data_IF_838010727322
#
_entry.id   IF_838010727322
#
_cell.length_a   1.000
_cell.length_b   1.000
_cell.length_c   1.000
_cell.angle_alpha   90.00
_cell.angle_beta   90.00
_cell.angle_gamma   90.00
#
_symmetry.space_group_name_H-M   'P 1'
#
loop_
_entity.id
_entity.type
_entity.pdbx_description
1 polymer ?
#
# COMPACT_ATOMS: atom_id res chain seq x y z
N UNK A 1 -10.93 5.10 12.12
CA UNK A 1 -9.64 5.57 11.90
C UNK A 1 -8.97 6.49 11.01
N UNK A 2 -8.23 7.52 11.40
CA UNK A 2 -7.94 8.31 10.04
C UNK A 2 -6.24 8.08 10.43
N UNK A 3 -5.67 7.93 9.35
CA UNK A 3 -4.17 8.27 8.85
C UNK A 3 -3.76 9.36 9.87
N UNK A 4 -2.71 9.33 10.64
CA UNK A 4 -2.65 10.36 11.78
C UNK A 4 -1.48 11.93 11.08
N UNK A 5 -0.84 11.45 9.57
CA UNK A 5 -0.19 12.41 9.07
C UNK A 5 -1.48 13.55 8.70
N UNK A 6 -2.82 13.21 8.12
CA UNK A 6 -3.67 14.07 7.87
C UNK A 6 -4.51 14.79 9.05
N UNK A 7 -4.19 14.14 10.33
CA UNK A 7 -5.14 14.85 11.65
C UNK A 7 -3.76 15.95 11.97
N UNK A 8 -2.65 16.29 11.62
CA UNK A 8 -1.33 16.76 11.98
C UNK A 8 -2.02 18.71 11.45
N UNK A 9 -1.88 19.70 11.82
CA UNK A 9 -1.73 20.95 11.58
C UNK A 9 -0.55 20.79 10.56
N UNK A 10 -1.11 22.06 9.34
CA UNK A 10 -0.02 22.33 8.13
C UNK A 10 1.29 22.63 9.07
N UNK A 11 1.36 23.08 9.43
CA UNK A 11 3.05 23.85 9.95
C UNK A 11 3.53 22.12 10.47
N UNK A 12 2.74 21.66 11.21
CA UNK A 12 3.71 20.03 11.77
C UNK A 12 3.45 18.74 10.58
N UNK A 13 2.93 19.48 9.79
CA UNK A 13 3.31 18.33 8.72
C UNK A 13 4.20 18.71 7.43
N UNK A 14 4.82 19.98 7.26
CA UNK A 14 5.66 20.84 6.69
C UNK A 14 7.38 20.42 7.94
N UNK A 15 7.32 20.37 8.98
CA UNK A 15 8.20 20.35 9.99
C UNK A 15 8.40 18.64 10.02
N UNK A 16 7.11 17.63 9.13
CA UNK A 16 7.59 16.24 9.56
C UNK A 16 8.54 16.42 8.27
N UNK A 17 8.01 16.85 6.88
CA UNK A 17 8.31 16.90 5.90
C UNK A 17 9.83 17.18 5.25
N UNK A 18 10.23 18.54 6.28
CA UNK A 18 11.98 19.00 6.30
C UNK A 18 12.12 18.32 6.80
N UNK A 19 11.82 17.80 8.05
CA UNK A 19 12.99 16.95 8.79
C UNK A 19 13.19 15.66 7.68
N UNK A 20 12.00 14.92 7.46
CA UNK A 20 12.64 13.94 6.14
C UNK A 20 13.75 14.36 5.09
N UNK A 21 13.11 14.97 4.79
CA UNK A 21 14.14 15.73 3.15
C UNK A 21 15.69 16.02 4.18
N UNK A 22 16.02 17.04 5.32
CA UNK A 22 17.29 16.91 6.03
C UNK A 22 17.72 15.51 5.97
N UNK A 23 17.27 14.52 6.63
CA UNK A 23 17.69 13.30 7.00
C UNK A 23 17.84 12.76 5.92
N UNK A 24 17.21 12.57 4.79
CA UNK A 24 17.50 11.54 3.29
C UNK A 24 18.82 12.66 2.85
N UNK A 25 19.29 13.84 2.71
CA UNK A 25 20.17 14.43 2.11
C UNK A 25 21.66 13.94 3.14
N UNK A 26 21.13 13.85 4.71
CA UNK A 26 22.23 13.80 5.52
C UNK A 26 22.11 12.07 4.97
N UNK A 27 22.01 11.15 4.72
CA UNK A 27 22.54 9.52 5.02
C UNK A 27 22.63 9.79 3.39
N UNK A 28 22.42 10.49 2.25
CA UNK A 28 22.79 10.48 0.83
C UNK A 28 24.04 11.01 0.46
N UNK A 29 24.78 12.20 1.22
CA UNK A 29 25.55 13.18 0.79
C UNK A 29 26.90 12.14 0.98
N UNK A 30 26.94 11.73 2.46
CA UNK A 30 28.24 10.87 2.68
C UNK A 30 28.05 9.39 1.89
N UNK A 31 27.29 8.72 1.24
CA UNK A 31 27.00 7.93 0.87
C UNK A 31 27.35 8.54 -0.71
N UNK A 32 27.42 8.92 -1.26
CA UNK A 32 27.75 9.38 -2.56
C UNK A 32 28.79 10.13 -2.61
N UNK A 33 29.53 10.69 -1.41
CA UNK A 33 31.01 11.12 -1.37
C UNK A 33 31.86 9.76 -1.32
N UNK A 34 31.59 8.56 -0.22
CA UNK A 34 32.25 7.42 -0.26
C UNK A 34 32.09 6.42 -1.80
N UNK A 35 30.92 6.63 -2.20
CA UNK A 35 31.11 6.12 -3.50
C UNK A 35 32.14 6.70 -4.44
N UNK A 36 32.08 7.72 -4.67
CA UNK A 36 33.10 8.89 -5.62
C UNK A 36 34.31 8.75 -4.85
N UNK A 37 34.67 8.45 -3.78
CA UNK A 37 36.31 8.60 -2.72
C UNK A 37 36.69 7.01 -3.26
N UNK A 38 36.03 5.93 -3.03
CA UNK A 38 35.93 4.53 -3.08
C UNK A 38 36.52 4.05 -4.69
N UNK A 39 36.13 5.37 -5.39
CA UNK A 39 36.27 4.71 -7.01
C UNK A 39 34.66 3.71 -7.48
N UNK A 40 33.98 3.22 -6.15
CA UNK A 40 32.96 2.49 -6.76
C UNK A 40 31.80 3.25 -7.34
N UNK A 41 31.75 3.90 -8.06
CA UNK A 41 30.22 4.55 -8.60
C UNK A 41 29.35 4.01 -8.93
N UNK A 42 29.33 2.72 -9.54
CA UNK A 42 27.90 2.10 -9.60
C UNK A 42 27.06 1.94 -8.73
N UNK A 43 27.40 2.03 -7.40
CA UNK A 43 27.13 1.74 -6.29
C UNK A 43 25.68 3.04 -6.00
N UNK A 44 26.76 4.54 -6.14
CA UNK A 44 25.82 5.89 -5.93
C UNK A 44 24.80 5.73 -6.53
N UNK A 45 24.38 5.57 -7.82
CA UNK A 45 22.95 5.32 -8.65
C UNK A 45 21.97 4.35 -7.89
N UNK A 46 22.12 3.14 -7.60
CA UNK A 46 21.45 1.65 -6.31
C UNK A 46 21.40 2.42 -5.34
N UNK A 47 21.94 3.01 -4.49
CA UNK A 47 21.58 3.73 -3.17
C UNK A 47 20.56 5.06 -3.46
N UNK A 48 20.93 5.24 -4.58
CA UNK A 48 19.89 6.54 -5.11
C UNK A 48 18.61 6.22 -4.80
N UNK A 49 18.50 5.47 -6.11
CA UNK A 49 17.02 4.81 -6.14
C UNK A 49 16.04 4.11 -5.13
N UNK A 50 17.30 3.41 -4.55
CA UNK A 50 16.56 2.30 -3.23
C UNK A 50 16.33 3.49 -2.54
N UNK A 51 16.80 4.38 -1.55
CA UNK A 51 16.43 5.65 -0.83
C UNK A 51 15.20 6.24 -1.55
N UNK A 52 15.81 6.37 -2.69
CA UNK A 52 14.33 7.48 -3.22
C UNK A 52 13.38 6.50 -3.09
N UNK A 53 13.11 5.51 -3.59
CA UNK A 53 11.95 4.49 -3.77
C UNK A 53 10.96 4.40 -2.02
N UNK A 54 11.95 4.37 -1.16
CA UNK A 54 11.38 4.10 0.38
C UNK A 54 10.94 5.78 0.72
N UNK A 55 11.73 6.64 0.40
CA UNK A 55 11.17 7.88 0.90
C UNK A 55 9.63 8.07 -0.13
N UNK A 56 9.66 8.31 -1.68
CA UNK A 56 8.69 8.38 -2.52
C UNK A 56 7.14 8.90 -1.52
N UNK A 57 6.91 7.48 -1.45
CA UNK A 57 5.68 7.62 -0.78
C UNK A 57 5.25 8.53 0.75
N UNK A 58 6.13 8.99 1.06
CA UNK A 58 5.63 10.01 2.18
C UNK A 58 5.45 11.97 1.67
N UNK A 59 5.95 12.02 0.00
CA UNK A 59 5.47 13.19 -0.61
C UNK A 59 4.73 12.69 -1.65
N UNK A 60 4.16 11.49 -2.50
CA UNK A 60 3.65 10.97 -3.46
C UNK A 60 2.25 11.27 -3.11
N UNK A 61 1.84 10.14 -1.64
CA UNK A 61 0.44 9.58 -0.98
C UNK A 61 -0.22 11.26 -0.59
N UNK A 62 0.57 11.95 0.15
CA UNK A 62 0.00 13.33 0.22
C UNK A 62 -0.39 14.05 -1.26
N UNK A 63 0.43 13.90 -1.59
CA UNK A 63 0.14 14.84 -3.47
C UNK A 63 -0.88 14.39 -3.72
N UNK A 64 -1.04 13.26 -3.97
CA UNK A 64 -1.75 12.37 -4.85
C UNK A 64 -3.58 12.08 -4.59
N UNK A 65 -3.03 12.80 -3.18
CA UNK A 65 -5.06 12.36 -2.26
C UNK A 65 -5.09 14.04 -2.46
N UNK A 66 -4.35 14.88 -2.15
CA UNK A 66 -4.53 16.29 -2.05
C UNK A 66 -5.26 16.64 -3.70
N UNK A 67 -4.75 16.02 -4.70
CA UNK A 67 -4.86 16.21 -5.93
C UNK A 67 -6.14 15.06 -6.85
N UNK A 68 -6.96 14.84 -5.92
CA UNK A 68 -7.94 13.53 -5.77
C UNK A 68 -7.36 12.73 -6.76
N UNK A 69 -6.24 11.99 -6.88
CA UNK A 69 -5.92 10.64 -8.21
C UNK A 69 -5.99 10.04 -7.18
N UNK A 70 -6.07 9.35 -5.68
CA UNK A 70 -6.29 8.67 -4.92
C UNK A 70 -6.87 9.26 -3.83
N UNK A 71 -8.30 8.45 -3.60
CA UNK A 71 -8.84 8.15 -2.19
C UNK A 71 -8.93 7.11 -1.58
N UNK A 72 -8.76 6.80 -0.05
CA UNK A 72 -8.84 6.16 1.03
C UNK A 72 -10.53 5.85 1.18
N UNK A 73 -10.30 4.05 0.42
CA UNK A 73 -11.60 3.26 1.13
C UNK A 73 -11.39 3.04 2.70
N UNK A 74 -10.35 2.50 2.57
CA UNK A 74 -9.47 2.52 4.54
C UNK A 74 -8.61 2.70 4.79
N UNK A 75 -7.75 2.42 5.82
CA UNK A 75 -6.38 3.14 6.03
C UNK A 75 -5.76 2.20 5.30
N UNK A 76 -5.64 1.11 5.04
CA UNK A 76 -4.88 0.01 4.24
C UNK A 76 -5.29 -0.54 2.71
N UNK A 77 -6.09 0.41 2.22
CA UNK A 77 -6.67 0.35 1.24
C UNK A 77 -7.39 1.56 0.57
N UNK A 78 -6.65 1.90 -0.64
CA UNK A 78 -6.52 3.19 -1.65
C UNK A 78 -6.98 2.88 -3.02
N UNK A 79 -8.02 3.48 -3.58
CA UNK A 79 -8.27 3.77 -5.02
C UNK A 79 -8.00 4.55 -5.83
N UNK A 80 -7.15 4.59 -7.32
CA UNK A 80 -7.12 5.51 -8.03
C UNK A 80 -8.91 6.23 -8.37
N UNK A 81 -8.37 7.12 -8.84
CA UNK A 81 -9.77 7.91 -9.51
C UNK A 81 -9.73 7.15 -10.94
N UNK A 82 -11.59 6.35 -10.87
CA UNK A 82 -12.00 6.10 -11.86
C UNK A 82 -11.31 6.37 -13.32
N UNK A 83 -11.03 5.73 -14.27
CA UNK A 83 -10.51 5.68 -15.40
C UNK A 83 -10.69 5.05 -16.65
N UNK A 84 -12.00 5.21 -17.47
CA UNK A 84 -11.90 4.27 -18.40
C UNK A 84 -13.10 2.93 -18.03
N UNK A 85 -13.79 3.07 -17.13
CA UNK A 85 -14.95 2.33 -16.55
C UNK A 85 -14.21 1.31 -15.58
N UNK A 86 -12.91 1.45 -15.48
CA UNK A 86 -12.26 0.86 -14.13
C UNK A 86 -11.34 1.88 -12.97
N UNK A 87 -12.12 0.78 -12.07
CA UNK A 87 -10.84 1.22 -10.44
C UNK A 87 -9.68 0.72 -10.20
N UNK A 88 -8.76 1.22 -10.02
CA UNK A 88 -7.58 0.57 -9.76
C UNK A 88 -7.04 0.63 -8.11
N UNK A 89 -7.43 -0.22 -7.33
CA UNK A 89 -6.91 -0.50 -6.40
C UNK A 89 -5.64 -1.12 -5.66
N UNK A 90 -5.17 -0.01 -5.00
CA UNK A 90 -3.81 -0.85 -4.07
C UNK A 90 -4.11 -1.03 -2.98
N UNK A 91 -2.93 -1.98 -2.14
CA UNK A 91 -2.83 -1.76 -0.66
C UNK A 91 -2.09 -0.39 -0.50
N UNK A 92 -2.42 -0.36 1.34
CA UNK A 92 -1.32 0.61 1.64
C UNK A 92 -0.28 0.93 1.66
N UNK A 93 0.05 1.66 1.62
CA UNK A 93 2.08 2.43 0.85
C UNK A 93 2.81 2.54 2.26
N UNK A 94 3.86 2.73 2.45
CA UNK A 94 5.02 3.01 3.42
C UNK A 94 4.24 3.81 4.32
N UNK A 95 4.09 4.86 3.98
CA UNK A 95 3.35 6.30 4.17
C UNK A 95 2.09 5.53 5.41
N UNK A 96 1.48 5.01 4.46
CA UNK A 96 0.03 4.71 5.43
C UNK A 96 0.26 3.57 6.63
N UNK A 97 1.38 3.02 6.48
CA UNK A 97 1.77 1.69 7.43
C UNK A 97 2.41 2.66 8.65
N UNK A 98 3.19 3.67 8.08
CA UNK A 98 4.22 4.36 9.27
C UNK A 98 3.13 5.60 10.06
N UNK A 99 2.27 6.03 9.32
CA UNK A 99 0.86 6.63 10.03
C UNK A 99 0.02 5.90 10.71
N UNK A 100 -0.39 4.76 10.28
CA UNK A 100 -1.15 4.54 11.02
C UNK A 100 -1.44 3.10 11.82
N UNK A 101 -0.17 2.24 11.51
CA UNK A 101 0.28 1.10 12.80
C UNK A 101 0.15 1.50 13.92
N UNK A 102 0.47 0.98 15.07
CA UNK A 102 0.50 1.30 16.44
C UNK A 102 1.98 0.56 16.71
N UNK A 103 3.15 1.06 17.18
CA UNK A 103 4.35 0.41 17.00
C UNK A 103 4.28 -0.13 18.05
N UNK A 104 3.53 -0.42 19.07
CA UNK A 104 3.08 -1.41 20.46
C UNK A 104 2.64 -2.89 20.03
N UNK A 105 1.88 -2.65 18.80
CA UNK A 105 1.00 -3.66 18.43
C UNK A 105 2.10 -5.16 18.05
N UNK A 106 1.54 -6.54 18.51
CA UNK A 106 2.40 -7.78 17.54
C UNK A 106 2.50 -7.54 16.62
N UNK A 107 3.16 -8.41 15.75
CA UNK A 107 2.94 -8.72 14.43
C UNK A 107 1.58 -9.33 13.69
N UNK A 108 1.07 -10.24 14.73
CA UNK A 108 0.19 -10.96 14.24
C UNK A 108 -1.15 -9.97 14.20
N UNK A 109 -1.13 -9.10 15.37
CA UNK A 109 -2.24 -7.94 15.40
C UNK A 109 -2.24 -7.30 14.07
N UNK A 110 -0.63 -6.93 13.58
CA UNK A 110 -0.86 -5.85 12.53
C UNK A 110 -1.75 -6.68 10.93
N UNK A 111 -0.69 -7.62 11.36
CA UNK A 111 -1.62 -8.64 9.81
C UNK A 111 -3.22 -9.08 9.49
N UNK A 112 -3.56 -8.94 11.17
CA UNK A 112 -4.71 -8.97 11.19
C UNK A 112 -5.59 -7.11 10.70
N UNK A 113 -5.45 -6.46 11.31
CA UNK A 113 -5.93 -5.07 11.32
C UNK A 113 -5.69 -4.94 9.50
N UNK A 114 -4.54 -4.58 9.14
CA UNK A 114 -4.30 -4.80 7.92
C UNK A 114 -4.91 -5.21 6.83
N UNK A 115 -5.75 -6.81 6.89
CA UNK A 115 -6.34 -7.35 6.48
C UNK A 115 -7.93 -7.07 6.78
N UNK A 116 -8.20 -6.75 7.52
CA UNK A 116 -9.42 -6.53 8.16
C UNK A 116 -9.85 -4.89 7.55
N UNK A 117 -9.45 -4.07 7.86
CA UNK A 117 -9.74 -2.47 7.07
C UNK A 117 -9.48 -2.69 5.23
N UNK A 118 -8.71 -3.88 5.12
CA UNK A 118 -8.48 -4.21 3.27
C UNK A 118 -9.88 -4.83 2.97
N UNK A 119 -10.47 -5.98 3.55
CA UNK A 119 -12.05 -5.79 3.51
C UNK A 119 -12.85 -4.72 4.24
N UNK A 120 -12.80 -3.84 4.91
CA UNK A 120 -13.60 -2.77 4.91
C UNK A 120 -13.63 -2.02 4.08
N UNK A 121 -12.57 -1.53 2.93
CA UNK A 121 -12.28 -0.80 2.01
C UNK A 121 -13.53 -1.18 0.84
N UNK A 122 -13.07 -2.83 0.87
CA UNK A 122 -14.09 -3.35 -0.32
C UNK A 122 -15.24 -2.95 -0.43
N UNK A 123 -15.76 -3.54 0.96
CA UNK A 123 -17.09 -3.13 1.49
C UNK A 123 -17.70 -1.52 1.36
N UNK A 124 -16.70 -0.44 1.06
CA UNK A 124 -17.01 0.59 1.01
C UNK A 124 -16.75 1.44 -0.37
N UNK A 125 -15.77 0.26 -1.37
CA UNK A 125 -16.13 0.54 -2.63
C UNK A 125 -16.76 -0.60 -3.29
N UNK A 126 -17.84 -1.44 -2.63
CA UNK A 126 -19.22 -2.25 -3.35
C UNK A 126 -19.86 -0.98 -2.82
N UNK A 127 -20.13 -0.25 -1.82
CA UNK A 127 -21.80 0.50 -0.82
C UNK A 127 -21.46 1.68 -2.28
N UNK A 128 -19.83 2.78 -2.65
CA UNK A 128 -20.35 3.57 -3.03
C UNK A 128 -20.51 3.41 -4.73
N UNK A 129 -20.49 2.36 -5.12
CA UNK A 129 -20.47 1.95 -6.81
C UNK A 129 -22.23 1.31 -7.23
N UNK A 130 -22.56 1.04 -5.64
CA UNK A 130 -24.25 0.20 -6.39
C UNK A 130 -24.75 0.41 -7.52
N UNK A 131 -25.01 1.88 -7.88
CA UNK A 131 -25.78 2.38 -9.17
C UNK A 131 -25.18 2.41 -10.44
N UNK A 132 -23.12 1.53 -10.54
CA UNK A 132 -22.70 1.57 -11.19
C UNK A 132 -21.99 -0.08 -11.21
N UNK A 133 -22.86 -1.46 -11.43
CA UNK A 133 -22.41 -2.61 -11.05
C UNK A 133 -21.14 -2.90 -12.38
N UNK A 134 -21.06 -2.40 -13.31
CA UNK A 134 -20.68 -2.39 -14.66
C UNK A 134 -18.61 -2.05 -14.30
N UNK A 135 -18.56 -1.30 -13.76
CA UNK A 135 -17.30 -1.01 -13.11
C UNK A 135 -16.52 -1.89 -13.17
N UNK A 136 -15.23 -2.24 -13.45
CA UNK A 136 -14.30 -3.46 -13.21
C UNK A 136 -13.15 -2.83 -11.91
N UNK A 137 -13.00 -3.56 -11.27
CA UNK A 137 -11.94 -3.30 -10.09
C UNK A 137 -10.31 -4.08 -10.29
N UNK A 138 -9.69 -3.06 -10.55
CA UNK A 138 -8.44 -4.49 -10.76
C UNK A 138 -7.48 -3.80 -9.45
N UNK A 139 -6.48 -4.78 -8.88
CA UNK A 139 -6.07 -4.57 -8.16
C UNK A 139 -4.85 -5.38 -7.80
N UNK A 140 -3.40 -5.40 -7.59
CA UNK A 140 -2.26 -5.90 -7.54
C UNK A 140 -1.86 -5.73 -5.77
N UNK A 141 -2.22 -6.31 -5.31
CA UNK A 141 -2.22 -6.90 -3.74
C UNK A 141 -1.16 -8.19 -3.44
N UNK A 142 -0.51 -8.03 -2.57
CA UNK A 142 0.27 -9.21 -1.22
C UNK A 142 -0.42 -9.56 0.06
N UNK A 143 -1.28 -8.98 0.47
CA UNK A 143 -2.99 -8.67 1.02
C UNK A 143 -3.17 -10.24 1.22
N UNK A 144 -4.23 -9.92 -0.41
CA UNK A 144 -5.21 -10.92 -0.31
C UNK A 144 -4.16 -12.67 -0.67
N UNK A 145 -3.92 -13.76 -0.37
CA UNK A 145 -4.12 -15.08 -1.16
C UNK A 145 -4.76 -15.16 -2.37
N UNK A 146 -4.24 -15.99 -2.69
CA UNK A 146 -5.38 -16.23 -4.01
C UNK A 146 -6.35 -16.99 -3.38
N UNK A 147 -6.98 -17.95 -2.61
CA UNK A 147 -7.85 -18.65 -2.03
C UNK A 147 -8.83 -17.76 -1.50
N UNK A 148 -8.36 -16.59 -0.82
CA UNK A 148 -9.23 -15.70 -0.08
C UNK A 148 -9.99 -14.73 -1.26
N UNK A 149 -8.93 -14.42 -2.33
CA UNK A 149 -9.56 -12.91 -3.11
C UNK A 149 -10.47 -14.00 -4.29
N UNK A 150 -10.43 -15.52 -4.44
CA UNK A 150 -11.31 -16.11 -5.20
C UNK A 150 -12.73 -16.17 -4.40
N UNK A 151 -12.75 -16.26 -2.95
CA UNK A 151 -13.72 -16.62 -2.44
C UNK A 151 -14.72 -15.47 -2.40
N UNK A 152 -13.51 -14.47 -2.21
CA UNK A 152 -14.77 -12.76 -2.47
C UNK A 152 -15.17 -12.05 -3.96
N UNK A 153 -14.82 -12.82 -4.72
CA UNK A 153 -15.36 -12.70 -6.14
C UNK A 153 -14.04 -12.15 -7.30
N UNK A 154 -12.85 -11.83 -6.86
CA UNK A 154 -11.67 -11.21 -7.89
C UNK A 154 -11.21 -12.84 -8.09
N UNK A 155 -11.19 -12.49 -9.56
CA UNK A 155 -10.58 -13.26 -10.43
C UNK A 155 -8.66 -13.33 -10.58
N UNK A 156 -7.84 -14.23 -10.83
CA UNK A 156 -6.54 -14.03 -11.02
C UNK A 156 -6.40 -13.74 -11.97
N UNK A 157 -5.40 -12.54 -12.79
CA UNK A 157 -5.17 -12.48 -14.14
C UNK A 157 -3.21 -12.62 -13.94
N UNK A 158 -2.62 -13.18 -14.74
CA UNK A 158 -1.25 -12.80 -15.04
C UNK A 158 -0.60 -11.29 -15.11
N UNK A 159 -0.10 -10.94 -13.95
CA UNK A 159 0.83 -9.39 -14.52
C UNK A 159 1.28 -9.44 -15.75
N UNK A 160 0.99 -8.24 -15.80
CA UNK A 160 1.77 -7.78 -17.08
C UNK A 160 2.98 -7.92 -17.27
N UNK A 161 3.84 -7.16 -18.40
CA UNK A 161 5.62 -7.54 -17.94
C UNK A 161 5.81 -6.14 -17.68
N UNK A 162 5.28 -5.05 -17.87
CA UNK A 162 5.37 -3.57 -17.47
C UNK A 162 5.18 -3.40 -15.58
N UNK A 163 3.89 -4.26 -14.89
CA UNK A 163 4.10 -4.50 -13.67
C UNK A 163 4.96 -5.04 -13.52
N UNK A 164 5.53 -6.05 -13.50
CA UNK A 164 6.34 -6.44 -13.53
C UNK A 164 7.91 -5.59 -12.93
N UNK A 165 8.39 -4.81 -13.90
CA UNK A 165 9.54 -3.54 -13.76
C UNK A 165 9.14 -2.90 -12.89
N UNK A 166 8.02 -2.67 -12.61
CA UNK A 166 7.71 -1.87 -11.60
C UNK A 166 7.55 -2.14 -10.12
N UNK A 167 7.04 -3.06 -10.44
CA UNK A 167 7.68 -4.30 -8.58
C UNK A 167 8.83 -4.23 -8.37
N UNK A 168 9.93 -4.54 -9.82
CA UNK A 168 11.62 -4.46 -9.40
C UNK A 168 11.51 -3.17 -8.75
N UNK A 169 11.37 -2.15 -9.51
CA UNK A 169 12.05 -0.49 -9.34
C UNK A 169 11.15 -0.68 -7.91
N UNK A 170 10.02 -0.80 -7.64
CA UNK A 170 9.66 -0.55 -5.80
C UNK A 170 10.08 -1.74 -5.06
N UNK A 171 10.98 -2.47 -5.32
CA UNK A 171 11.54 -3.75 -4.49
C UNK A 171 11.92 -2.89 -2.94
N UNK A 172 13.13 -1.94 -3.02
CA UNK A 172 12.95 -1.52 -1.84
C UNK A 172 11.96 -0.44 -0.67
N UNK A 173 11.25 -0.59 -1.23
CA UNK A 173 9.97 0.27 -0.64
C UNK A 173 9.30 -1.03 -0.10
N UNK A 174 8.84 -1.95 -0.79
CA UNK A 174 8.33 -3.07 -0.42
C UNK A 174 8.83 -4.47 0.31
N UNK A 175 10.43 -3.90 0.43
CA UNK A 175 10.99 -4.63 1.26
C UNK A 175 10.57 -3.49 2.31
N UNK A 176 10.79 -3.10 2.86
CA UNK A 176 10.62 -2.25 4.07
C UNK A 176 9.69 -2.14 4.34
N UNK A 177 8.46 -1.59 3.26
CA UNK A 177 6.75 -1.55 3.97
C UNK A 177 6.67 -3.06 4.66
N UNK A 178 7.04 -4.17 3.68
CA UNK A 178 6.38 -5.76 4.10
C UNK A 178 7.70 -6.13 5.52
N UNK A 179 8.59 -5.40 5.66
CA UNK A 179 9.42 -5.97 7.03
C UNK A 179 8.97 -5.03 8.17
N UNK A 180 7.90 -3.68 7.89
CA UNK A 180 7.72 -2.81 8.86
C UNK A 180 6.53 -3.89 9.52
N UNK A 181 5.71 -3.96 8.41
CA UNK A 181 4.25 -4.34 9.03
C UNK A 181 4.65 -5.66 9.51
N UNK A 182 5.75 -6.78 9.38
CA UNK A 182 5.80 -7.95 9.94
C UNK A 182 6.72 -7.91 11.15
N UNK A 183 6.95 -6.54 11.49
CA UNK A 183 8.11 -6.46 12.68
C UNK A 183 9.56 -7.39 12.43
N UNK A 184 9.93 -8.12 11.49
CA UNK A 184 10.92 -8.10 11.27
C UNK A 184 11.28 -8.04 9.19
N UNK A 185 12.86 -8.16 9.38
CA UNK A 185 13.21 -8.29 8.04
C UNK A 185 13.02 -9.30 6.92
N UNK A 186 11.82 -8.71 6.36
CA UNK A 186 10.61 -9.58 5.24
C UNK A 186 10.55 -9.46 3.71
N UNK A 187 11.69 -10.77 3.08
CA UNK A 187 11.47 -10.03 1.57
C UNK A 187 10.44 -10.19 1.31
N UNK A 188 10.23 -9.45 0.22
CA UNK A 188 8.74 -9.59 -0.71
C UNK A 188 8.86 -10.60 -1.59
N UNK A 189 8.11 -11.68 -2.13
CA UNK A 189 8.39 -12.61 -2.91
C UNK A 189 7.64 -12.13 -4.18
N UNK A 190 8.44 -11.43 -5.22
CA UNK A 190 7.55 -11.08 -6.32
C UNK A 190 6.97 -11.54 -7.34
N UNK A 191 7.42 -13.05 -7.73
CA UNK A 191 6.87 -14.43 -8.37
C UNK A 191 5.27 -14.38 -8.00
N UNK A 192 5.14 -14.30 -6.66
CA UNK A 192 3.99 -14.82 -6.26
C UNK A 192 2.84 -13.49 -6.27
N UNK A 193 2.86 -12.34 -6.56
CA UNK A 193 2.24 -11.23 -6.75
C UNK A 193 1.64 -11.69 -7.80
N UNK A 194 -0.06 -11.18 -7.36
CA UNK A 194 -0.84 -11.35 -8.19
C UNK A 194 -1.83 -10.09 -8.93
N UNK A 195 -2.13 -10.22 -9.96
CA UNK A 195 -3.06 -8.86 -10.13
C UNK A 195 -4.34 -9.82 -10.28
N UNK A 196 -5.42 -9.15 -9.36
CA UNK A 196 -6.84 -9.77 -9.26
C UNK A 196 -8.11 -8.21 -10.11
N UNK A 197 -8.74 -9.32 -10.83
CA UNK A 197 -10.09 -8.46 -11.52
C UNK A 197 -11.33 -8.83 -10.70
N UNK A 198 -12.20 -7.89 -10.95
CA UNK A 198 -13.11 -8.00 -10.13
C UNK A 198 -14.57 -7.21 -11.48
N UNK A 199 -15.78 -7.19 -11.16
CA UNK A 199 -16.55 -5.88 -11.42
C UNK A 199 -17.89 -5.88 -10.15
N UNK A 200 -17.94 -4.75 -9.93
CA UNK A 200 -18.64 -4.09 -8.81
C UNK A 200 -20.05 -5.49 -8.30
N UNK A 201 -20.35 -5.87 -9.33
CA UNK A 201 -21.99 -6.99 -9.35
C UNK A 201 -21.30 -8.13 -8.79
N UNK A 202 -20.25 -8.39 -9.33
CA UNK A 202 -20.02 -9.49 -8.77
C UNK A 202 -19.28 -9.65 -7.49
N UNK A 203 -18.49 -8.27 -6.65
CA UNK A 203 -18.03 -8.09 -5.49
C UNK A 203 -19.21 -7.85 -4.51
N UNK A 204 -20.16 -7.31 -5.04
CA UNK A 204 -21.55 -7.39 -4.66
C UNK A 204 -22.73 -8.51 -3.59
N UNK A 205 -22.34 -9.76 -5.01
CA UNK A 205 -22.88 -10.66 -4.51
C UNK A 205 -22.32 -11.43 -3.37
N UNK A 206 -21.03 -11.27 -2.87
CA UNK A 206 -20.03 -12.03 -2.22
C UNK A 206 -20.07 -10.60 -0.97
N UNK A 207 -20.86 -9.39 -0.89
CA UNK A 207 -20.91 -8.72 0.22
C UNK A 207 -20.98 -9.46 1.40
N UNK A 208 -21.89 -10.20 2.03
CA UNK A 208 -22.18 -10.86 3.06
C UNK A 208 -21.01 -11.89 3.64
N UNK A 209 -20.01 -12.20 2.70
CA UNK A 209 -19.06 -13.30 2.78
C UNK A 209 -17.92 -12.64 3.55
N UNK A 210 -17.66 -11.28 2.48
CA UNK A 210 -16.98 -10.25 2.86
C UNK A 210 -16.91 -9.89 4.13
N UNK A 211 -18.39 -9.57 4.95
CA UNK A 211 -18.30 -9.19 5.93
C UNK A 211 -18.27 -10.13 7.00
N UNK A 212 -18.47 -11.35 6.92
CA UNK A 212 -18.42 -12.43 8.05
C UNK A 212 -16.53 -12.58 8.04
N UNK A 213 -16.22 -12.72 6.54
CA UNK A 213 -14.82 -12.55 7.13
C UNK A 213 -13.74 -11.47 7.57
N UNK A 214 -14.55 -10.39 7.60
CA UNK A 214 -13.87 -9.36 8.07
C UNK A 214 -14.53 -9.47 9.75
N UNK A 215 -15.38 -9.65 9.81
CA UNK A 215 -16.07 -9.74 11.34
C UNK A 215 -15.41 -10.89 12.41
N UNK A 216 -14.76 -12.26 11.21
CA UNK A 216 -13.59 -13.07 12.22
C UNK A 216 -12.64 -12.58 12.11
N UNK A 217 -12.09 -11.62 11.79
CA UNK A 217 -10.50 -10.81 11.48
C UNK A 217 -10.76 -10.27 12.76
N UNK A 218 -11.46 -9.66 12.99
CA UNK A 218 -11.57 -8.47 13.81
C UNK A 218 -11.96 -8.88 14.99
N UNK A 219 -13.11 -9.58 15.06
CA UNK A 219 -12.79 -10.52 16.65
C UNK A 219 -11.85 -11.68 16.91
N UNK A 220 -10.66 -11.96 16.60
CA UNK A 220 -9.90 -12.68 16.50
C UNK A 220 -8.68 -12.05 16.84
N UNK A 221 -8.56 -10.97 17.53
CA UNK A 221 -7.39 -10.00 17.80
C UNK A 221 -7.25 -8.59 17.75
N UNK A 222 -8.31 -7.98 18.26
CA UNK A 222 -8.57 -6.33 18.79
C UNK A 222 -9.06 -6.57 20.42
N UNK A 223 -8.60 -7.10 20.75
CA UNK A 223 -8.83 -6.72 22.75
C UNK A 223 -8.07 -6.39 23.10
#
# INVERSE_FOLDING_TARGET
MHNRFFTLGFGERTKFQLKLILLTLLILTPLIFLSFHSGLYFFAPIFLWAFLSIIAPFFDMPSMIKSGKITYLSLFLIAEKEKNNQIIIHGGTLFDYYFSLDPHQKPKERKLLILAEYLSGILKLINSNQDNPGINIKGTTYILNERTAKKIGFKVERPDMIQKIILVLNYPNLFVTKSFAEKKLSFPKLGTTKTYISDIRTLNENTKKIERLRNIISGTGID
#
